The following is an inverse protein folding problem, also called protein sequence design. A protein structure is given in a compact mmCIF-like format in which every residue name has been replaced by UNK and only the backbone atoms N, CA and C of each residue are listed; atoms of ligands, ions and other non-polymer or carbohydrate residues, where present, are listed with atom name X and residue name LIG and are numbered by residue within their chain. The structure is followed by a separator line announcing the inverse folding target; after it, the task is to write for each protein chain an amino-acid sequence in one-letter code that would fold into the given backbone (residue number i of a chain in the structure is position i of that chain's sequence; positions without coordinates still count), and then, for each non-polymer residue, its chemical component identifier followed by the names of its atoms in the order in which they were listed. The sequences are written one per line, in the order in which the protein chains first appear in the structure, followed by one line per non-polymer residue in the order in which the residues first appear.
data_IF_830750637450
#
_entry.id   IF_830750637450
#
_cell.length_a   1.000
_cell.length_b   1.000
_cell.length_c   1.000
_cell.angle_alpha   90.00
_cell.angle_beta   90.00
_cell.angle_gamma   90.00
#
_symmetry.space_group_name_H-M   'P 1'
#
loop_
_entity.id
_entity.type
_entity.pdbx_description
1 polymer ?
#
# COMPACT_ATOMS: atom_id res chain seq x y z
N UNK A 1 15.47 -14.15 11.38
CA UNK A 1 15.24 -13.06 12.32
C UNK A 1 14.35 -12.82 13.03
N UNK A 2 14.36 -12.27 14.26
CA UNK A 2 13.61 -12.33 15.26
C UNK A 2 12.06 -11.27 14.90
N UNK A 3 10.96 -12.27 15.50
CA UNK A 3 9.17 -11.40 14.78
C UNK A 3 9.16 -10.23 15.35
N UNK A 4 9.69 -9.84 16.46
CA UNK A 4 9.72 -8.74 16.96
C UNK A 4 10.75 -7.06 16.71
N UNK A 5 11.50 -8.02 15.98
CA UNK A 5 12.78 -6.99 15.36
C UNK A 5 11.98 -6.17 14.79
N UNK A 6 12.01 -4.07 14.79
CA UNK A 6 11.99 -3.13 14.55
C UNK A 6 12.21 -3.42 12.71
N UNK A 7 11.72 -2.72 11.91
CA UNK A 7 12.19 -2.38 10.64
C UNK A 7 13.52 -1.49 11.25
N UNK A 8 13.12 -0.54 11.56
CA UNK A 8 14.48 0.65 11.72
C UNK A 8 15.74 -0.49 11.90
N UNK A 9 15.93 -1.40 12.72
CA UNK A 9 17.35 -2.68 12.88
C UNK A 9 17.54 -3.14 11.93
N UNK A 10 16.39 -3.70 11.14
CA UNK A 10 16.55 -4.51 9.87
C UNK A 10 17.45 -3.56 8.71
N UNK A 11 16.81 -1.83 8.62
CA UNK A 11 17.32 -1.39 7.73
C UNK A 11 18.95 -0.74 7.76
N UNK A 12 18.91 -0.80 9.32
CA UNK A 12 20.74 -0.21 9.42
C UNK A 12 21.57 -1.30 8.76
N UNK A 13 21.28 -2.82 8.81
CA UNK A 13 22.10 -3.70 8.56
C UNK A 13 21.93 -4.21 6.97
N UNK A 14 20.93 -3.25 6.52
CA UNK A 14 20.75 -3.88 4.73
C UNK A 14 21.80 -3.27 3.64
N UNK A 15 21.82 -3.94 2.60
CA UNK A 15 22.49 -3.21 1.90
C UNK A 15 21.67 -2.35 0.53
N UNK A 16 20.48 -2.61 0.73
CA UNK A 16 19.14 -2.03 0.20
C UNK A 16 18.17 -2.63 0.47
N UNK A 17 16.96 -1.79 0.86
CA UNK A 17 15.70 -2.04 0.60
C UNK A 17 15.08 -2.01 -0.52
N UNK A 18 14.07 -3.35 -0.92
CA UNK A 18 13.42 -3.30 -1.89
C UNK A 18 11.87 -3.16 -1.74
N UNK A 19 10.69 -2.45 -2.18
CA UNK A 19 9.74 -2.21 -2.04
C UNK A 19 8.74 -2.17 -3.37
N UNK A 20 7.21 -2.43 -3.13
CA UNK A 20 6.60 -1.91 -3.82
C UNK A 20 6.01 -0.62 -3.81
N UNK A 21 5.44 -0.46 -2.44
CA UNK A 21 5.15 1.11 -2.08
C UNK A 21 5.02 1.26 -0.93
N UNK A 22 5.99 0.45 -0.02
CA UNK A 22 5.96 0.39 1.80
C UNK A 22 6.14 1.54 1.98
N UNK A 23 5.80 1.99 3.08
CA UNK A 23 6.47 2.97 4.13
C UNK A 23 7.69 2.95 4.12
N UNK A 24 7.80 1.25 4.65
CA UNK A 24 9.63 1.21 4.94
C UNK A 24 10.70 1.44 3.93
N UNK A 25 9.90 1.99 2.94
CA UNK A 25 10.75 2.32 1.74
C UNK A 25 11.54 4.24 1.80
N UNK A 26 10.59 4.70 2.48
CA UNK A 26 10.60 6.32 2.54
C UNK A 26 11.78 6.15 4.16
N UNK A 27 11.47 5.15 5.37
CA UNK A 27 12.14 4.59 6.25
C UNK A 27 13.65 4.29 5.59
N UNK A 28 13.95 3.86 4.95
CA UNK A 28 15.34 4.00 4.33
C UNK A 28 15.92 4.63 3.98
N UNK A 29 15.22 5.85 3.04
CA UNK A 29 15.77 6.81 2.93
C UNK A 29 15.97 7.94 4.06
N UNK A 30 15.56 7.74 5.30
CA UNK A 30 15.86 8.51 6.69
C UNK A 30 17.29 7.99 6.66
N UNK A 31 17.62 6.83 6.77
CA UNK A 31 18.90 6.61 6.75
C UNK A 31 20.09 6.52 6.08
N UNK A 32 19.37 7.14 4.58
CA UNK A 32 20.21 6.83 3.77
C UNK A 32 20.44 5.74 2.97
N UNK A 33 19.68 4.52 3.29
CA UNK A 33 20.44 2.99 2.47
C UNK A 33 19.49 3.06 1.64
N UNK A 34 20.06 2.53 0.38
CA UNK A 34 19.48 2.52 -0.97
C UNK A 34 18.13 1.71 -1.37
N UNK A 35 17.46 2.41 -1.68
CA UNK A 35 16.17 2.00 -2.01
C UNK A 35 15.48 1.84 -3.69
N UNK A 36 15.39 0.65 -3.95
CA UNK A 36 14.33 0.09 -5.35
C UNK A 36 13.14 0.22 -5.06
N UNK A 37 12.20 1.09 -5.60
CA UNK A 37 10.86 0.99 -5.79
C UNK A 37 10.51 0.03 -7.15
N UNK A 38 9.34 -0.96 -6.86
CA UNK A 38 8.59 -1.32 -8.28
C UNK A 38 7.52 -0.79 -8.51
N UNK A 39 7.16 -0.25 -7.42
CA UNK A 39 5.47 0.34 -8.34
C UNK A 39 5.63 1.85 -8.25
N UNK A 40 4.94 2.40 -8.02
CA UNK A 40 5.12 4.08 -7.83
C UNK A 40 4.63 4.91 -6.19
N UNK A 41 5.42 4.58 -5.37
CA UNK A 41 4.76 5.61 -4.24
C UNK A 41 5.37 6.91 -4.14
N UNK A 42 4.54 8.08 -3.48
CA UNK A 42 4.94 9.47 -3.50
C UNK A 42 6.44 9.63 -3.69
N UNK A 43 7.16 8.67 -2.81
CA UNK A 43 8.66 9.45 -2.92
C UNK A 43 9.38 8.60 -3.68
N UNK A 44 8.97 7.89 -4.89
CA UNK A 44 9.42 7.53 -6.28
C UNK A 44 9.52 9.06 -7.14
N UNK A 45 10.76 8.59 -8.13
CA UNK A 45 10.80 10.09 -9.38
C UNK A 45 11.47 11.03 -8.91
N UNK A 46 11.75 11.08 -8.15
CA UNK A 46 12.45 12.38 -6.90
C UNK A 46 14.21 12.06 -7.05
N UNK A 47 14.44 11.01 -7.59
CA UNK A 47 15.80 10.79 -8.19
C UNK A 47 16.94 10.43 -6.56
N UNK A 48 15.66 10.18 -5.69
CA UNK A 48 16.08 10.02 -4.03
C UNK A 48 15.85 8.34 -3.88
N UNK A 49 15.35 7.55 -5.22
CA UNK A 49 15.40 5.76 -5.36
C UNK A 49 15.82 5.42 -6.41
N UNK A 50 16.39 4.08 -6.97
CA UNK A 50 16.29 3.59 -8.31
C UNK A 50 14.58 3.13 -8.06
N UNK A 51 14.33 3.53 -9.39
CA UNK A 51 12.56 3.53 -9.24
C UNK A 51 12.73 2.46 -11.04
N UNK A 52 12.17 1.19 -11.17
CA UNK A 52 11.64 0.51 -11.88
C UNK A 52 10.00 0.77 -12.61
N UNK A 53 9.84 0.74 -13.94
CA UNK A 53 8.55 0.78 -14.65
C UNK A 53 7.70 -0.82 -14.62
N UNK A 54 8.66 -1.64 -14.62
CA UNK A 54 8.20 -2.58 -14.68
C UNK A 54 8.53 -4.43 -13.88
N UNK A 55 8.27 -5.53 -13.16
CA UNK A 55 8.79 -6.26 -12.80
C UNK A 55 9.56 -7.33 -13.65
N UNK A 56 9.53 -7.05 -14.84
CA UNK A 56 10.59 -7.77 -15.84
C UNK A 56 12.32 -6.69 -16.01
N UNK A 57 12.20 -5.89 -15.52
CA UNK A 57 13.47 -4.86 -14.79
C UNK A 57 14.40 -5.33 -13.58
N UNK A 58 13.40 -6.39 -12.83
CA UNK A 58 14.01 -6.66 -11.46
C UNK A 58 15.59 -7.24 -11.46
N UNK A 59 15.79 -8.14 -12.47
CA UNK A 59 16.86 -9.07 -13.22
C UNK A 59 18.11 -7.91 -13.17
N UNK A 60 17.99 -6.91 -13.92
CA UNK A 60 18.59 -5.39 -13.83
C UNK A 60 18.93 -4.44 -12.55
N UNK A 61 17.89 -4.43 -11.85
CA UNK A 61 17.21 -3.15 -10.95
C UNK A 61 18.14 -4.01 -9.73
N UNK A 62 18.14 -5.12 -9.45
CA UNK A 62 18.80 -5.98 -7.99
C UNK A 62 20.23 -5.44 -7.82
N UNK A 63 21.15 -5.72 -9.08
CA UNK A 63 22.67 -5.47 -9.06
C UNK A 63 22.38 -3.48 -8.79
N UNK A 64 21.86 -3.45 -9.94
CA UNK A 64 21.96 -1.53 -9.79
C UNK A 64 21.96 -0.82 -8.25
N UNK A 65 20.78 -1.56 -7.80
CA UNK A 65 20.67 -0.54 -6.38
C UNK A 65 21.61 -0.73 -5.61
N UNK A 66 22.26 -1.95 -5.78
CA UNK A 66 23.88 -1.72 -4.34
C UNK A 66 24.46 -1.55 -4.51
N UNK A 67 24.75 -0.39 -6.15
CA UNK A 67 25.43 0.76 -6.34
C UNK A 67 24.86 1.83 -6.49
N UNK A 68 23.58 2.40 -5.97
CA UNK A 68 23.18 3.55 -6.43
C UNK A 68 23.58 4.14 -4.83
N UNK A 69 23.99 5.05 -4.57
CA UNK A 69 24.48 5.89 -3.68
C UNK A 69 23.26 7.18 -3.66
N UNK A 70 22.44 6.98 -2.33
CA UNK A 70 21.54 8.33 -1.86
C UNK A 70 22.29 9.30 -1.75
N UNK A 71 21.78 10.41 -1.95
CA UNK A 71 22.31 11.78 -1.92
C UNK A 71 21.46 12.35 -0.63
N UNK A 72 22.35 12.67 0.28
CA UNK A 72 21.81 13.22 1.87
C UNK A 72 20.98 14.43 1.33
N UNK A 73 21.35 15.29 0.65
CA UNK A 73 20.76 16.46 0.16
C UNK A 73 19.57 16.67 -0.71
N UNK A 74 19.40 15.62 -1.47
CA UNK A 74 18.93 15.19 -2.12
C UNK A 74 17.16 15.11 -1.33
N UNK A 75 17.88 14.01 -0.55
CA UNK A 75 16.82 13.51 0.38
C UNK A 75 16.01 14.40 1.43
N UNK A 76 16.90 15.36 1.58
CA UNK A 76 16.34 16.36 2.60
C UNK A 76 15.85 17.27 2.19
N UNK A 77 16.17 17.45 1.00
CA UNK A 77 15.08 18.36 -0.35
C UNK A 77 13.80 17.94 -0.23
N UNK A 78 13.74 16.35 -0.77
CA UNK A 78 12.85 15.72 -1.15
C UNK A 78 11.37 15.59 -0.04
N UNK A 79 12.44 15.66 1.51
CA UNK A 79 11.33 15.61 2.56
C UNK A 79 11.20 16.46 3.37
N UNK A 80 11.79 17.95 3.17
CA UNK A 80 11.47 19.22 3.33
C UNK A 80 10.04 19.41 2.43
N UNK A 81 9.76 19.44 1.37
CA UNK A 81 9.28 19.25 0.35
C UNK A 81 8.19 18.72 0.14
N UNK A 82 7.89 17.20 0.47
CA UNK A 82 6.91 16.50 1.17
C UNK A 82 6.09 16.72 2.10
N UNK A 83 6.71 17.56 3.08
CA UNK A 83 6.31 17.87 4.71
C UNK A 83 5.67 19.00 4.61
N UNK A 84 6.31 20.43 3.56
CA UNK A 84 5.53 21.25 3.52
C UNK A 84 4.13 20.96 2.07
N UNK A 85 3.97 20.09 1.73
CA UNK A 85 3.09 19.52 0.31
C UNK A 85 1.79 18.69 1.60
N UNK A 86 2.12 18.44 2.84
CA UNK A 86 1.50 17.85 3.57
C UNK A 86 0.58 18.23 4.24
N UNK A 87 -0.73 18.18 5.01
CA UNK A 87 -1.39 18.62 6.10
C UNK A 87 -0.71 19.11 7.20
N UNK A 88 -0.82 20.32 8.03
CA UNK A 88 -0.70 20.66 9.38
C UNK A 88 -1.04 19.68 9.57
N UNK A 89 -0.38 18.45 10.09
CA UNK A 89 -0.74 17.26 11.27
C UNK A 89 -0.43 17.64 12.78
N UNK A 90 -1.25 17.83 13.61
CA UNK A 90 -0.61 17.69 15.08
C UNK A 90 -0.47 16.74 15.22
N UNK A 91 1.33 16.73 16.10
CA UNK A 91 1.71 15.17 16.52
C UNK A 91 1.05 14.88 17.59
N UNK A 92 -0.54 13.88 17.68
CA UNK A 92 -1.55 13.23 18.66
C UNK A 92 -0.19 12.10 19.06
N UNK A 93 -0.12 12.20 20.15
CA UNK A 93 0.70 11.06 20.98
C UNK A 93 -0.01 10.27 20.84
N UNK A 94 0.47 8.77 20.00
CA UNK A 94 -0.19 7.16 20.56
C UNK A 94 -0.23 7.00 21.62
N UNK A 95 -1.91 7.49 21.49
CA UNK A 95 -2.45 7.01 23.04
C UNK A 95 -2.31 5.43 23.79
N UNK A 96 -2.25 5.19 24.83
CA UNK A 96 -2.56 3.97 25.05
C UNK A 96 -3.82 3.24 25.34
N UNK A 97 -4.41 4.18 25.06
CA UNK A 97 -5.84 3.90 25.28
C UNK A 97 -6.46 2.75 24.46
N UNK A 98 -7.76 1.75 24.88
CA UNK A 98 -7.94 1.08 23.70
C UNK A 98 -9.62 1.87 23.17
N UNK A 99 -9.22 2.83 23.48
CA UNK A 99 -10.85 3.48 22.90
C UNK A 99 -10.96 3.61 21.58
N UNK A 100 -9.85 3.49 20.66
CA UNK A 100 -9.47 3.37 19.08
C UNK A 100 -10.11 2.25 18.61
N UNK A 101 -9.47 1.15 19.37
CA UNK A 101 -9.98 -0.32 19.27
C UNK A 101 -11.64 -0.53 19.28
N UNK A 102 -11.94 -0.04 20.75
CA UNK A 102 -13.23 -0.51 21.39
C UNK A 102 -13.86 0.13 19.79
N UNK A 103 -13.52 1.47 19.42
CA UNK A 103 -14.33 2.11 18.25
C UNK A 103 -14.41 1.74 17.13
N UNK A 104 -13.67 0.88 16.80
CA UNK A 104 -13.21 0.02 15.14
C UNK A 104 -13.72 -0.99 15.54
N UNK A 105 -13.82 -1.99 16.69
CA UNK A 105 -14.76 -3.14 17.13
C UNK A 105 -16.33 -2.82 16.91
N UNK A 106 -16.64 -2.17 17.01
CA UNK A 106 -18.15 -1.43 17.56
C UNK A 106 -18.54 -0.91 16.09
N UNK A 107 -17.95 -0.52 15.42
CA UNK A 107 -18.29 -0.02 13.74
C UNK A 107 -17.99 -1.51 12.92
N UNK A 108 -17.01 -2.25 13.51
CA UNK A 108 -17.38 -3.86 12.49
C UNK A 108 -18.72 -4.42 13.20
N UNK A 109 -18.71 -4.41 14.24
CA UNK A 109 -20.25 -5.46 14.84
C UNK A 109 -21.47 -4.99 13.95
N UNK A 110 -21.56 -3.28 14.27
CA UNK A 110 -22.23 -2.74 13.14
C UNK A 110 -22.74 -3.51 11.39
N UNK A 111 -21.55 -3.10 11.27
CA UNK A 111 -21.75 -3.30 10.10
C UNK A 111 -21.58 -5.28 9.45
N UNK A 112 -21.27 -5.60 10.33
CA UNK A 112 -22.10 -7.39 10.06
C UNK A 112 -23.25 -7.29 10.53
N UNK A 113 -24.27 -6.88 11.82
CA UNK A 113 -25.53 -6.18 12.03
C UNK A 113 -26.20 -6.28 10.76
N UNK A 114 -25.96 -5.37 9.79
CA UNK A 114 -26.89 -4.66 9.10
C UNK A 114 -26.21 -5.78 7.77
N UNK A 115 -25.06 -6.28 7.36
CA UNK A 115 -24.95 -7.51 6.53
C UNK A 115 -25.66 -8.58 6.24
N UNK A 116 -26.23 -8.69 7.70
CA UNK A 116 -26.76 -10.04 8.24
C UNK A 116 -28.25 -9.96 8.18
N UNK A 117 -28.84 -8.57 8.62
CA UNK A 117 -29.81 -8.01 8.95
C UNK A 117 -30.68 -7.98 7.00
N UNK A 118 -29.91 -7.13 6.03
CA UNK A 118 -29.90 -7.16 4.53
C UNK A 118 -30.09 -8.36 3.68
N UNK A 119 -29.03 -9.83 4.34
CA UNK A 119 -29.32 -11.02 3.81
C UNK A 119 -30.71 -11.85 4.35
N UNK A 120 -30.83 -11.17 5.40
CA UNK A 120 -32.37 -11.92 6.05
C UNK A 120 -33.74 -11.30 5.50
N UNK A 121 -33.37 -10.09 4.92
CA UNK A 121 -33.97 -9.44 4.62
C UNK A 121 -34.38 -10.09 3.22
N UNK A 122 -33.30 -10.22 2.33
CA UNK A 122 -32.92 -10.91 1.01
C UNK A 122 -33.39 -12.40 0.65
N UNK A 123 -33.60 -13.09 1.79
CA UNK A 123 -34.42 -14.05 1.80
C UNK A 123 -35.74 -14.39 1.23
N UNK A 124 -36.49 -13.16 2.23
CA UNK A 124 -38.23 -12.59 1.44
C UNK A 124 -38.07 -12.29 0.00
N UNK A 125 -38.16 -13.15 -0.87
CA UNK A 125 -38.99 -12.81 -1.96
C UNK A 125 -38.09 -11.96 -2.82
N UNK A 126 -37.26 -12.47 -3.86
CA UNK A 126 -37.13 -11.27 -4.95
C UNK A 126 -37.71 -12.87 -6.08
N UNK A 127 -39.14 -12.44 -6.71
CA UNK A 127 -39.38 -13.09 -7.95
C UNK A 127 -38.25 -13.80 -8.74
N UNK A 128 -38.10 -14.45 -9.18
CA UNK A 128 -37.30 -14.84 -10.69
C UNK A 128 -37.54 -13.55 -11.92
N UNK A 129 -36.34 -13.35 -12.38
CA UNK A 129 -36.79 -12.44 -13.32
C UNK A 129 -37.67 -13.43 -14.62
N UNK A 130 -38.42 -12.88 -15.33
CA UNK A 130 -39.02 -13.69 -16.55
C UNK A 130 -37.97 -13.70 -17.24
N UNK A 131 -37.76 -14.71 -17.75
CA UNK A 131 -36.71 -15.15 -19.34
C UNK A 131 -37.76 -14.51 -20.34
N UNK A 132 -37.37 -13.33 -20.82
CA UNK A 132 -37.91 -13.15 -22.06
C UNK A 132 -37.78 -14.10 -23.19
N UNK A 133 -38.16 -15.01 -23.61
CA UNK A 133 -37.61 -15.81 -24.73
C UNK A 133 -37.43 -14.97 -26.10
N UNK A 134 -35.87 -14.79 -26.44
CA UNK A 134 -35.17 -14.56 -27.72
C UNK A 134 -35.75 -15.85 -28.53
N UNK A 135 -36.12 -14.93 -29.52
CA UNK A 135 -36.71 -15.89 -30.97
C UNK A 135 -35.16 -16.88 -31.49
N UNK A 136 -35.01 -18.08 -31.07
CA UNK A 136 -33.81 -18.99 -31.84
C UNK A 136 -34.09 -18.72 -33.08
N UNK A 137 -32.35 -18.69 -33.53
CA UNK A 137 -31.89 -18.96 -34.74
C UNK A 137 -31.33 -17.75 -35.42
N UNK A 138 -29.84 -17.88 -35.29
CA UNK A 138 -28.88 -17.82 -36.21
C UNK A 138 -27.62 -18.78 -35.79
N UNK A 139 -27.27 -19.86 -36.88
CA UNK A 139 -26.31 -20.43 -36.86
C UNK A 139 -25.13 -20.36 -36.92
N UNK A 140 -24.05 -21.14 -36.09
CA UNK A 140 -22.91 -20.66 -35.82
C UNK A 140 -22.56 -21.23 -37.86
N UNK A 141 -21.46 -20.10 -38.12
CA UNK A 141 -20.47 -20.65 -39.23
C UNK A 141 -19.13 -19.57 -39.26
N UNK A 142 -18.20 -21.07 -39.61
CA UNK A 142 -16.04 -20.39 -39.61
C UNK A 142 -15.77 -18.80 -39.56
#
# INVERSE_FOLDING_TARGET
VDPYTSSHELIRRAAAVVVISSTVGLEALLYACPVLTMGRPFYAGFGVTLDIASFAEIRRAVPAVLRFQPDRERILRFLGAAMRSTYAGAPAGVSSSEDNARTVAASLDRALGEHRAGERAGARGRPAPELERLPQGLSRSA
#
